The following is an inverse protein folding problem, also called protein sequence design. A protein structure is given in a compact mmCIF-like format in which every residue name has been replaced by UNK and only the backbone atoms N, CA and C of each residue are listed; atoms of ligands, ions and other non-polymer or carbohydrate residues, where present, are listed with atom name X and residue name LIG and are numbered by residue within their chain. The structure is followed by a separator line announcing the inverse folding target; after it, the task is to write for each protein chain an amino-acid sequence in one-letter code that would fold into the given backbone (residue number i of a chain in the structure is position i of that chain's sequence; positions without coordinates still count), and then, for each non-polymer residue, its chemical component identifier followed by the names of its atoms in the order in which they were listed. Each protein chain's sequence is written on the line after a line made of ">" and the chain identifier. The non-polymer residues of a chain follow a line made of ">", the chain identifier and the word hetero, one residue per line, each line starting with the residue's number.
data_IF_264884854147
#
_entry.id   IF_264884854147
#
_cell.length_a   1.000
_cell.length_b   1.000
_cell.length_c   1.000
_cell.angle_alpha   90.00
_cell.angle_beta   90.00
_cell.angle_gamma   90.00
#
_symmetry.space_group_name_H-M   'P 1'
#
loop_
_entity.id
_entity.type
_entity.pdbx_description
1 polymer ?
#
# COMPACT_ATOMS: atom_id res chain seq x y z
N UNK A 1 -10.06 10.13 13.01
CA UNK A 1 -9.55 8.95 12.28
C UNK A 1 -9.14 9.55 10.98
N UNK A 2 -7.86 9.11 10.20
CA UNK A 2 -7.31 9.64 9.42
C UNK A 2 -6.40 8.47 8.59
N UNK A 3 -6.76 8.55 7.10
CA UNK A 3 -6.43 7.09 6.50
C UNK A 3 -4.91 8.42 5.75
N UNK A 4 -4.00 7.53 5.56
CA UNK A 4 -2.88 8.03 4.67
C UNK A 4 -1.87 6.77 3.46
N UNK A 5 -2.83 6.61 2.59
CA UNK A 5 -2.61 5.28 2.00
C UNK A 5 -1.08 5.88 1.23
N UNK A 6 0.03 4.53 0.89
CA UNK A 6 1.01 4.54 0.47
C UNK A 6 1.27 3.42 -0.59
N UNK A 7 1.70 3.88 -2.21
CA UNK A 7 1.43 2.77 -3.17
C UNK A 7 2.96 3.01 -3.92
N UNK A 8 2.90 2.08 -4.61
CA UNK A 8 4.05 2.40 -6.10
C UNK A 8 5.21 3.31 -6.15
N UNK A 9 5.71 2.84 -4.72
CA UNK A 9 6.60 3.10 -4.71
C UNK A 9 8.18 3.28 -5.83
N UNK A 10 7.96 1.76 -6.43
CA UNK A 10 8.95 1.32 -6.96
C UNK A 10 10.99 1.62 -6.65
N UNK A 11 10.96 1.56 -5.51
CA UNK A 11 12.08 1.76 -5.39
C UNK A 11 13.31 0.58 -6.34
N UNK A 12 14.28 1.68 -6.61
CA UNK A 12 14.87 0.66 -7.68
C UNK A 12 15.06 1.19 -9.01
N UNK A 13 13.57 2.08 -9.32
CA UNK A 13 12.93 2.44 -10.63
C UNK A 13 14.03 3.60 -11.09
N UNK A 14 14.83 4.09 -12.07
CA UNK A 14 15.97 4.80 -12.42
C UNK A 14 15.16 6.07 -12.70
N UNK A 15 13.98 5.90 -13.20
CA UNK A 15 13.15 7.30 -13.80
C UNK A 15 12.43 7.98 -12.72
N UNK A 16 12.09 9.61 -13.25
CA UNK A 16 11.50 10.27 -12.05
C UNK A 16 12.15 10.68 -11.01
N UNK A 17 13.40 10.38 -10.70
CA UNK A 17 14.38 10.92 -9.78
C UNK A 17 14.87 10.10 -9.01
N UNK A 18 14.93 8.74 -9.57
CA UNK A 18 15.07 7.50 -8.97
C UNK A 18 15.00 7.14 -7.63
N UNK A 19 15.13 6.02 -6.89
CA UNK A 19 15.11 6.03 -5.50
C UNK A 19 15.47 7.20 -4.93
N UNK A 20 16.44 7.69 -4.92
CA UNK A 20 16.58 9.05 -3.92
C UNK A 20 15.12 10.06 -3.87
N UNK A 21 14.71 10.62 -5.07
CA UNK A 21 13.30 11.19 -5.02
C UNK A 21 12.62 10.96 -4.63
N UNK A 22 12.09 9.41 -4.96
CA UNK A 22 11.22 8.73 -4.37
C UNK A 22 11.11 8.67 -3.02
N UNK A 23 12.53 8.53 -1.80
CA UNK A 23 12.63 8.52 -0.25
C UNK A 23 12.44 9.90 -0.17
N UNK A 24 12.59 11.26 -1.25
CA UNK A 24 12.20 12.71 -0.64
C UNK A 24 11.01 12.90 -0.43
N UNK A 25 10.14 12.38 -1.51
CA UNK A 25 8.91 12.34 -1.61
C UNK A 25 8.11 11.82 -0.68
N UNK A 26 8.36 10.64 -0.77
CA UNK A 26 7.60 10.16 0.80
C UNK A 26 8.41 10.50 2.08
N UNK A 27 9.42 11.15 2.18
CA UNK A 27 9.74 11.79 3.68
C UNK A 27 8.86 13.30 3.37
N UNK A 28 8.67 14.04 2.50
CA UNK A 28 7.89 15.02 2.35
C UNK A 28 6.81 14.80 2.52
N UNK A 29 5.42 13.74 2.05
CA UNK A 29 4.86 12.92 2.65
C UNK A 29 4.42 12.65 4.18
N UNK A 30 5.37 12.35 4.62
CA UNK A 30 5.20 11.57 5.92
C UNK A 30 4.97 12.91 7.05
N UNK A 31 6.47 13.86 7.01
CA UNK A 31 6.59 14.74 7.75
C UNK A 31 5.00 15.88 7.31
N UNK A 32 4.46 16.45 6.44
CA UNK A 32 3.42 17.06 5.88
C UNK A 32 2.39 15.99 6.99
N UNK A 33 2.27 15.12 6.86
CA UNK A 33 1.09 14.26 7.77
C UNK A 33 1.31 14.19 9.26
N UNK A 34 2.30 14.24 9.73
CA UNK A 34 2.90 14.51 11.39
C UNK A 34 2.76 15.76 11.39
N UNK A 35 2.97 17.06 10.73
CA UNK A 35 2.49 18.41 11.41
C UNK A 35 1.49 18.32 11.34
N UNK A 36 0.03 17.78 10.34
CA UNK A 36 -1.20 17.91 10.22
C UNK A 36 -1.85 17.30 11.16
N UNK A 37 -1.03 16.41 12.06
CA UNK A 37 -1.54 15.54 13.15
C UNK A 37 -1.55 15.81 14.37
N UNK A 38 0.31 16.69 14.45
CA UNK A 38 0.42 17.36 15.55
C UNK A 38 -0.31 18.83 16.01
N UNK A 39 -0.96 19.43 14.66
CA UNK A 39 -1.33 20.51 14.60
C UNK A 39 -2.91 20.14 15.10
N UNK A 40 -3.48 19.23 15.37
CA UNK A 40 -5.15 18.76 15.57
C UNK A 40 -4.36 18.06 17.08
N UNK A 41 -3.37 18.03 17.64
CA UNK A 41 -3.55 17.68 19.17
C UNK A 41 -3.15 15.71 19.13
N UNK A 42 -3.26 15.29 17.84
CA UNK A 42 -3.69 13.38 17.98
C UNK A 42 -4.09 13.34 17.20
N UNK A 43 -4.56 11.70 17.05
CA UNK A 43 -6.06 11.19 16.48
C UNK A 43 -6.11 10.10 16.89
N UNK A 44 -7.76 9.45 17.04
CA UNK A 44 -7.70 8.48 17.70
C UNK A 44 -7.56 7.06 17.14
N UNK A 45 -7.59 7.03 15.55
CA UNK A 45 -7.24 6.16 14.34
C UNK A 45 -6.29 6.66 13.73
N UNK A 46 -5.35 6.47 13.64
CA UNK A 46 -4.49 6.36 12.29
C UNK A 46 -4.46 5.11 11.28
N UNK A 47 -4.82 5.44 9.95
CA UNK A 47 -4.41 4.11 9.28
C UNK A 47 -3.41 4.27 8.02
N UNK A 48 -2.42 3.76 8.17
CA UNK A 48 -1.58 3.28 7.19
C UNK A 48 -1.18 2.43 5.90
N UNK A 49 -2.15 2.38 5.11
CA UNK A 49 -2.15 1.21 4.16
C UNK A 49 -1.23 1.30 2.94
N UNK A 50 -0.31 0.34 3.25
CA UNK A 50 1.05 -0.02 1.86
C UNK A 50 0.72 -0.99 0.74
N UNK A 51 0.02 -0.42 -0.38
CA UNK A 51 -0.91 -0.45 -1.50
C UNK A 51 0.08 -1.35 -2.50
N UNK A 52 0.99 -1.85 -1.91
CA UNK A 52 1.69 -2.87 -2.89
C UNK A 52 2.88 -1.78 -4.28
N UNK A 53 3.98 -3.32 -4.85
CA UNK A 53 4.50 -1.76 -5.59
C UNK A 53 5.70 -1.35 -4.98
N UNK A 54 6.20 -1.60 -3.81
CA UNK A 54 7.12 -0.91 -3.18
C UNK A 54 8.40 -0.50 -3.63
N UNK A 55 8.63 -1.53 -4.04
CA UNK A 55 10.25 -2.15 -4.94
C UNK A 55 9.66 -2.26 -6.59
N UNK A 56 10.75 -2.05 -7.18
CA UNK A 56 10.47 -2.08 -8.68
C UNK A 56 10.92 -3.43 -8.81
N UNK A 57 11.38 -4.25 -8.50
CA UNK A 57 11.82 -6.06 -7.92
C UNK A 57 12.24 -6.63 -9.17
N UNK A 58 12.02 -7.63 -9.63
CA UNK A 58 12.83 -8.09 -10.38
C UNK A 58 12.18 -9.38 -11.73
N UNK A 59 11.04 -8.64 -11.63
CA UNK A 59 9.93 -9.48 -12.75
C UNK A 59 9.19 -8.53 -13.10
N UNK A 60 9.29 -7.40 -12.81
CA UNK A 60 8.29 -6.01 -13.73
C UNK A 60 9.08 -6.56 -15.03
N UNK A 61 8.18 -6.60 -16.41
CA UNK A 61 8.09 -6.44 -17.59
C UNK A 61 9.09 -7.34 -17.94
N UNK A 62 8.73 -8.55 -17.44
CA UNK A 62 9.62 -10.05 -17.79
C UNK A 62 11.36 -10.09 -17.34
N UNK A 63 11.19 -8.99 -16.56
CA UNK A 63 12.93 -9.28 -15.73
C UNK A 63 13.49 -8.12 -16.79
N UNK A 64 13.23 -7.63 -17.56
CA UNK A 64 13.62 -6.23 -18.59
C UNK A 64 14.29 -5.20 -17.82
N UNK A 65 13.87 -4.63 -17.00
CA UNK A 65 13.99 -3.70 -16.28
C UNK A 65 15.50 -4.20 -15.31
N UNK A 66 15.26 -4.85 -15.07
CA UNK A 66 16.89 -5.47 -14.02
C UNK A 66 17.89 -5.12 -14.26
N UNK A 67 18.49 -4.67 -15.44
CA UNK A 67 20.01 -4.55 -16.27
C UNK A 67 19.44 -2.51 -15.95
N UNK A 68 18.34 -1.69 -15.55
CA UNK A 68 18.73 -0.25 -15.59
C UNK A 68 18.02 -0.01 -13.89
N UNK A 69 18.27 -0.91 -12.92
CA UNK A 69 17.97 -0.64 -12.00
C UNK A 69 18.78 0.43 -11.00
N UNK A 70 18.20 1.00 -10.42
CA UNK A 70 19.61 2.33 -9.21
C UNK A 70 19.84 1.25 -8.30
N UNK A 71 19.42 0.77 -7.44
CA UNK A 71 19.50 -0.19 -6.47
C UNK A 71 19.42 -1.43 -6.32
N UNK A 72 20.22 -2.59 -5.99
CA UNK A 72 20.16 -3.78 -6.43
C UNK A 72 18.61 -4.58 -5.16
N UNK A 73 18.14 -5.40 -5.39
CA UNK A 73 16.94 -5.94 -4.98
C UNK A 73 17.22 -5.90 -3.32
N UNK A 74 18.16 -6.34 -2.66
CA UNK A 74 18.38 -6.41 -1.38
C UNK A 74 18.51 -4.72 -0.55
N UNK A 75 19.11 -4.13 -1.25
CA UNK A 75 18.84 -2.62 -0.96
C UNK A 75 17.59 -1.96 -1.19
N UNK A 76 16.68 -2.53 -1.84
CA UNK A 76 15.35 -1.89 -2.56
C UNK A 76 14.71 -2.73 -1.16
N UNK A 77 14.20 -3.86 -1.15
CA UNK A 77 13.80 -4.45 0.55
C UNK A 77 14.21 -3.52 1.25
N UNK A 78 15.42 -3.20 1.90
CA UNK A 78 15.62 -2.69 2.84
C UNK A 78 15.49 -1.33 3.10
N UNK A 79 15.47 -0.42 2.10
CA UNK A 79 14.80 1.24 2.20
C UNK A 79 13.71 1.06 2.25
N UNK A 80 13.21 0.08 1.68
CA UNK A 80 11.47 0.01 2.11
C UNK A 80 11.23 -0.34 3.58
N UNK A 81 11.62 -1.35 3.87
CA UNK A 81 11.72 -1.45 5.19
C UNK A 81 11.97 -0.25 6.02
N UNK A 82 12.68 0.28 5.88
CA UNK A 82 13.47 1.70 6.80
C UNK A 82 12.44 2.57 6.56
N UNK A 83 11.87 2.97 5.46
CA UNK A 83 10.83 3.68 5.40
C UNK A 83 9.51 3.28 5.68
N UNK A 84 8.77 2.39 6.17
CA UNK A 84 7.61 1.59 6.63
C UNK A 84 7.86 2.09 8.53
N UNK A 85 9.06 1.24 9.08
CA UNK A 85 9.38 1.93 10.31
C UNK A 85 9.63 3.44 10.44
N UNK A 86 10.27 4.19 9.72
CA UNK A 86 10.82 5.60 9.74
C UNK A 86 9.04 6.11 9.78
N UNK A 87 8.04 5.66 8.82
CA UNK A 87 6.46 6.64 8.96
C UNK A 87 5.95 6.12 10.61
N UNK A 88 5.72 4.85 10.26
CA UNK A 88 5.34 4.40 12.01
C UNK A 88 5.93 4.54 13.18
N UNK A 89 6.99 4.89 13.37
CA UNK A 89 7.93 5.54 14.20
C UNK A 89 7.30 6.71 14.86
N UNK A 90 7.33 7.87 13.99
CA UNK A 90 7.15 8.99 13.69
C UNK A 90 5.87 9.44 14.05
N UNK A 91 4.52 8.76 13.56
CA UNK A 91 3.37 9.05 13.21
C UNK A 91 2.36 8.17 14.90
N UNK A 92 3.06 6.89 15.00
CA UNK A 92 2.49 5.97 16.43
C UNK A 92 2.42 7.13 16.95
N UNK A 93 2.96 7.80 18.23
CA UNK A 93 2.65 8.39 19.34
C UNK A 93 1.63 9.30 19.50
N UNK A 94 0.99 9.90 17.91
CA UNK A 94 0.28 11.13 17.73
C UNK A 94 -1.18 10.04 17.73
N UNK A 95 -1.28 8.98 17.74
CA UNK A 95 -2.46 8.58 17.22
C UNK A 95 -3.09 7.20 19.09
N UNK A 96 -3.93 6.87 19.21
CA UNK A 96 -4.22 6.19 19.79
C UNK A 96 -4.49 4.25 19.33
N UNK A 97 -4.67 4.71 17.86
CA UNK A 97 -4.61 3.15 17.43
C UNK A 97 -4.27 3.52 16.20
N UNK A 98 -3.23 2.65 15.59
CA UNK A 98 -2.46 2.76 14.32
C UNK A 98 -2.83 1.12 13.65
N UNK A 99 -3.09 1.21 12.91
CA UNK A 99 -3.46 0.17 11.56
C UNK A 99 -2.45 0.33 10.62
N UNK A 100 -1.63 -0.39 10.28
CA UNK A 100 -0.86 -0.75 8.86
C UNK A 100 -1.33 -2.03 8.20
N UNK A 101 -2.48 -1.65 6.80
CA UNK A 101 -2.98 -2.72 6.34
C UNK A 101 -1.59 -3.10 5.58
N UNK A 102 -0.66 -4.33 4.89
CA UNK A 102 0.11 -4.61 3.92
C UNK A 102 -0.43 -5.03 2.75
N UNK A 103 -1.14 -4.79 1.34
CA UNK A 103 -1.07 -5.89 0.23
C UNK A 103 0.01 -5.87 -0.67
N UNK A 104 0.69 -7.27 -1.37
CA UNK A 104 1.21 -7.17 -2.19
C UNK A 104 1.14 -6.69 -3.77
N UNK A 105 1.70 -6.17 -4.53
CA UNK A 105 1.81 -5.72 -5.47
C UNK A 105 2.77 -6.90 -6.70
N UNK A 106 2.25 -6.21 -8.03
CA UNK A 106 2.93 -7.26 -8.81
C UNK A 106 4.41 -6.75 -9.35
N UNK A 107 4.87 -6.51 -9.02
CA UNK A 107 6.56 -5.26 -8.54
C UNK A 107 6.93 -6.29 -7.40
N UNK A 108 6.27 -6.64 -6.89
CA UNK A 108 6.71 -6.82 -5.11
C UNK A 108 6.97 -8.61 -5.55
N UNK A 109 6.26 -9.16 -6.42
CA UNK A 109 7.03 -10.45 -6.24
C UNK A 109 8.11 -11.41 -6.33
N UNK A 110 8.28 -12.28 -5.51
CA UNK A 110 9.68 -12.56 -5.24
C UNK A 110 10.27 -13.25 -6.68
N UNK A 111 9.28 -14.03 -7.25
CA UNK A 111 9.54 -14.60 -8.37
C UNK A 111 7.97 -14.73 -9.46
N UNK A 112 8.04 -14.87 -10.66
CA UNK A 112 6.87 -15.12 -11.17
C UNK A 112 6.31 -16.40 -12.02
N UNK A 113 5.69 -17.31 -11.24
CA UNK A 113 5.32 -18.77 -12.04
C UNK A 113 3.93 -18.69 -11.17
N UNK A 114 2.91 -19.42 -11.86
CA UNK A 114 1.91 -19.87 -11.52
C UNK A 114 1.07 -20.38 -10.61
N UNK A 115 2.35 -20.78 -9.71
CA UNK A 115 1.93 -21.82 -8.40
C UNK A 115 2.35 -21.07 -7.35
N UNK A 116 2.33 -19.65 -7.65
CA UNK A 116 3.18 -18.98 -6.10
C UNK A 116 2.00 -18.56 -5.53
N UNK A 117 2.34 -18.93 -4.31
CA UNK A 117 1.79 -17.67 -3.34
C UNK A 117 1.13 -16.57 -3.43
N UNK A 118 0.46 -15.69 -3.58
CA UNK A 118 0.39 -14.03 -3.71
C UNK A 118 0.79 -13.31 -3.22
N UNK A 119 1.07 -13.97 -1.41
CA UNK A 119 1.90 -13.65 -0.20
C UNK A 119 2.87 -14.18 -0.22
N UNK A 120 3.67 -14.70 -1.09
CA UNK A 120 5.07 -14.33 -1.45
C UNK A 120 5.59 -13.30 -1.87
N UNK A 121 6.02 -12.32 -1.24
CA UNK A 121 6.19 -10.88 -2.14
C UNK A 121 7.07 -10.07 -0.54
N UNK A 122 7.77 -9.37 -1.55
CA UNK A 122 8.91 -8.96 -0.70
C UNK A 122 8.24 -7.79 -0.30
N UNK A 123 6.95 -7.48 -0.71
CA UNK A 123 6.08 -5.88 0.37
C UNK A 123 5.73 -6.62 1.76
N UNK A 124 5.30 -7.81 1.49
CA UNK A 124 4.80 -9.03 2.91
C UNK A 124 6.09 -8.95 3.51
N UNK A 125 7.28 -9.37 3.27
CA UNK A 125 8.79 -9.58 4.01
C UNK A 125 9.01 -8.34 4.65
N UNK A 126 9.49 -7.41 3.80
CA UNK A 126 9.94 -5.93 4.35
C UNK A 126 9.14 -5.51 5.42
N UNK A 127 7.51 -5.28 5.48
CA UNK A 127 6.36 -4.92 6.36
C UNK A 127 6.54 -6.26 7.80
N UNK A 128 6.92 -7.47 7.53
CA UNK A 128 6.76 -8.24 8.36
C UNK A 128 7.89 -7.87 9.44
N UNK A 129 9.38 -7.58 8.60
CA UNK A 129 10.74 -7.66 8.90
C UNK A 129 10.58 -6.36 9.89
N UNK A 130 10.01 -5.30 9.27
CA UNK A 130 9.24 -3.42 9.86
C UNK A 130 8.19 -4.06 11.08
N UNK A 131 7.49 -4.82 11.25
CA UNK A 131 6.49 -4.93 12.36
C UNK A 131 7.71 -5.93 13.36
N UNK A 132 8.48 -6.89 12.99
CA UNK A 132 8.94 -7.15 14.17
C UNK A 132 9.91 -6.72 14.81
N UNK A 133 10.79 -5.39 14.21
CA UNK A 133 11.46 -4.59 14.75
C UNK A 133 11.04 -3.49 15.50
N UNK A 134 9.76 -3.23 15.32
CA UNK A 134 9.03 -2.56 16.31
C UNK A 134 7.62 -2.81 17.25
N UNK A 135 7.64 -4.25 17.24
CA UNK A 135 7.57 -5.15 18.11
C UNK A 135 8.28 -5.29 19.09
N UNK A 136 9.71 -5.68 18.87
CA UNK A 136 11.06 -6.09 19.91
C UNK A 136 11.41 -4.35 20.64
N UNK A 137 10.42 -3.28 20.10
CA UNK A 137 11.27 -2.31 20.60
C UNK A 137 10.57 -2.05 21.70
N UNK A 138 9.56 -2.76 21.90
CA UNK A 138 7.94 -2.50 23.25
C UNK A 138 7.21 -1.17 23.44
N UNK A 139 7.67 0.20 22.25
CA UNK A 139 7.37 1.54 22.42
C UNK A 139 5.48 1.47 21.49
N UNK A 140 5.55 0.72 20.04
CA UNK A 140 4.62 0.89 20.22
C UNK A 140 4.03 0.01 19.55
N UNK A 141 3.13 -0.05 21.10
CA UNK A 141 1.99 -1.08 21.85
C UNK A 141 0.50 -0.75 21.26
N UNK A 142 0.57 0.45 20.36
CA UNK A 142 -0.76 0.60 19.80
C UNK A 142 -0.96 0.18 18.16
N UNK A 143 0.18 -0.28 17.44
CA UNK A 143 0.56 0.15 16.44
C UNK A 143 0.26 -2.12 15.83
N UNK A 144 -0.84 -2.11 15.01
CA UNK A 144 -0.85 -3.11 14.48
C UNK A 144 -0.70 -3.24 12.41
N UNK A 145 -0.10 -4.34 12.61
CA UNK A 145 0.15 -4.87 10.97
C UNK A 145 -1.28 -5.54 11.08
N UNK A 146 -1.37 -5.61 9.34
CA UNK A 146 -2.27 -6.46 9.15
C UNK A 146 -2.17 -7.33 7.55
N UNK A 147 -2.06 -8.65 7.84
CA UNK A 147 -1.25 -9.35 6.32
C UNK A 147 -2.65 -9.51 5.63
N UNK A 148 -2.61 -9.95 4.52
CA UNK A 148 -3.80 -10.48 3.68
C UNK A 148 -3.72 -12.39 4.22
N UNK A 149 -4.91 -13.14 4.68
CA UNK A 149 -4.59 -14.11 4.20
C UNK A 149 -4.41 -14.78 3.44
N UNK A 150 -3.82 -16.24 3.68
CA UNK A 150 -2.88 -17.21 2.75
C UNK A 150 -4.20 -16.94 1.31
N UNK A 151 -3.31 -17.00 -0.14
CA UNK A 151 -3.97 -16.42 -0.97
C UNK A 151 -4.78 -15.73 -1.29
N UNK A 152 -4.50 -14.86 -0.50
CA UNK A 152 -5.46 -13.29 -0.56
C UNK A 152 -4.39 -11.94 -1.19
N UNK A 153 -4.83 -11.46 -1.92
CA UNK A 153 -3.97 -10.35 -2.24
C UNK A 153 -4.67 -9.09 -1.87
N UNK A 154 -5.93 -9.28 -0.69
CA UNK A 154 -6.62 -8.18 -0.32
C UNK A 154 -6.83 -8.04 1.20
N UNK A 155 -7.11 -6.68 1.32
CA UNK A 155 -7.19 -6.91 3.37
C UNK A 155 -8.30 -6.23 3.07
N UNK A 156 -9.65 -6.56 4.51
CA UNK A 156 -10.79 -6.56 4.39
C UNK A 156 -10.76 -5.91 5.94
N UNK A 157 -11.04 -4.16 6.86
CA UNK A 157 -11.09 -4.25 7.89
C UNK A 157 -12.28 -3.37 7.97
N UNK A 158 -13.39 -4.04 9.42
CA UNK A 158 -14.13 -2.87 10.07
C UNK A 158 -13.45 -2.20 11.04
N UNK A 159 -13.52 -0.44 10.75
CA UNK A 159 -13.05 0.21 11.32
C UNK A 159 -14.08 1.40 11.99
N UNK A 160 -15.55 1.03 11.72
CA UNK A 160 -16.45 1.46 11.85
C UNK A 160 -16.75 1.15 13.61
N UNK A 161 -18.13 1.75 13.84
CA UNK A 161 -18.27 1.47 15.11
C UNK A 161 -20.04 1.33 15.08
N UNK A 162 -20.65 0.26 16.16
CA UNK A 162 -21.76 -0.10 16.05
C UNK A 162 -23.05 0.90 15.76
N UNK A 163 -22.68 1.86 15.55
CA UNK A 163 -23.60 3.47 15.65
C UNK A 163 -23.13 3.82 14.02
N UNK A 164 -21.71 3.79 13.59
CA UNK A 164 -21.17 3.96 12.55
C UNK A 164 -20.39 3.41 11.85
N UNK A 165 -20.72 1.48 11.29
CA UNK A 165 -20.30 1.25 11.10
C UNK A 165 -19.02 1.39 9.71
N UNK A 166 -18.31 1.20 9.41
CA UNK A 166 -17.26 1.24 8.58
C UNK A 166 -16.41 0.31 7.30
N UNK A 167 -16.55 -0.73 6.27
CA UNK A 167 -15.70 -1.39 6.33
C UNK A 167 -14.86 -0.90 5.25
N UNK A 168 -13.38 -1.06 5.35
CA UNK A 168 -12.28 -0.37 4.33
C UNK A 168 -12.03 -2.00 3.40
N UNK A 169 -11.74 -1.78 2.45
CA UNK A 169 -11.02 -2.95 1.47
C UNK A 169 -9.77 -2.51 1.43
N UNK A 170 -8.51 -3.17 1.19
CA UNK A 170 -7.25 -2.59 0.52
C UNK A 170 -6.48 -3.62 -0.57
N UNK A 171 -6.47 -2.79 -1.72
CA UNK A 171 -5.74 -4.18 -2.65
C UNK A 171 -5.10 -3.25 -3.48
N UNK A 172 -3.72 -4.22 -4.68
CA UNK A 172 -2.69 -3.13 -4.68
C UNK A 172 -3.66 -2.37 -6.43
N UNK A 173 -4.50 -3.70 -7.15
CA UNK A 173 -5.17 -3.29 -7.90
C UNK A 173 -5.21 -3.95 -9.37
N UNK A 174 -3.72 -4.36 -9.38
CA UNK A 174 -3.36 -5.47 -10.45
C UNK A 174 -4.09 -7.08 -11.05
N UNK A 175 -5.33 -6.97 -10.26
CA UNK A 175 -5.93 -8.03 -10.08
C UNK A 175 -7.52 -8.25 -11.29
N UNK A 176 -7.10 -6.93 -12.03
CA UNK A 176 -8.39 -6.67 -13.14
C UNK A 176 -7.14 -5.85 -14.38
N UNK A 177 -8.07 -5.98 -15.18
CA UNK A 177 -7.50 -5.03 -16.51
C UNK A 177 -7.71 -3.59 -16.37
N UNK A 178 -7.11 -2.78 -16.60
CA UNK A 178 -6.84 -1.63 -16.87
C UNK A 178 -8.12 -1.31 -17.32
N UNK A 179 -8.02 -0.12 -16.41
CA UNK A 179 -9.66 0.74 -16.42
C UNK A 179 -10.77 0.93 -15.59
N UNK A 180 -11.35 2.08 -15.16
CA UNK A 180 -12.45 2.27 -14.03
C UNK A 180 -13.30 0.79 -14.06
N UNK A 181 -13.82 0.60 -15.28
CA UNK A 181 -15.21 -0.06 -15.44
C UNK A 181 -14.84 -1.28 -15.15
N UNK A 182 -13.34 -2.04 -15.33
CA UNK A 182 -12.73 -3.34 -14.48
C UNK A 182 -12.48 -3.09 -13.78
N UNK A 183 -12.12 -2.26 -12.66
CA UNK A 183 -12.08 -2.06 -11.17
C UNK A 183 -13.57 -2.21 -10.35
N UNK A 184 -14.36 -1.69 -10.72
CA UNK A 184 -15.84 -1.97 -10.67
C UNK A 184 -16.56 -3.05 -10.99
N UNK A 185 -16.31 -3.55 -11.78
CA UNK A 185 -17.17 -5.15 -12.18
C UNK A 185 -16.18 -5.82 -11.26
N UNK A 186 -14.56 -6.23 -11.46
CA UNK A 186 -14.31 -7.04 -10.53
C UNK A 186 -15.05 -6.62 -9.25
N UNK A 187 -14.92 -5.72 -8.44
CA UNK A 187 -15.39 -5.30 -6.63
C UNK A 187 -17.37 -6.20 -6.73
N UNK A 188 -17.69 -5.80 -8.19
CA UNK A 188 -19.27 -6.53 -7.87
C UNK A 188 -19.11 -7.93 -8.04
N UNK A 189 -18.05 -8.64 -9.06
CA UNK A 189 -17.57 -9.78 -8.74
C UNK A 189 -17.43 -10.39 -7.44
N UNK A 190 -16.79 -9.97 -6.66
CA UNK A 190 -16.23 -9.77 -5.38
C UNK A 190 -17.80 -10.36 -4.57
N UNK A 191 -18.60 -8.70 -4.52
CA UNK A 191 -19.81 -9.05 -3.76
C UNK A 191 -20.83 -10.35 -3.94
N UNK A 192 -20.88 -10.53 -5.13
CA UNK A 192 -21.76 -11.20 -6.09
C UNK A 192 -21.28 -12.97 -5.80
N UNK A 193 -20.01 -13.10 -5.46
CA UNK A 193 -19.26 -14.18 -4.99
C UNK A 193 -18.87 -14.04 -3.40
N UNK A 194 -19.36 -13.50 -2.54
CA UNK A 194 -19.42 -13.70 -1.04
C UNK A 194 -18.28 -13.55 -0.86
N UNK A 195 -17.20 -12.43 -1.21
CA UNK A 195 -16.12 -12.59 -0.87
C UNK A 195 -15.70 -11.49 -0.10
N UNK A 196 -14.83 -11.84 1.25
CA UNK A 196 -14.78 -10.11 2.40
C UNK A 196 -14.60 -8.73 1.49
N UNK A 197 -13.73 -8.72 0.22
CA UNK A 197 -13.77 -7.69 0.14
C UNK A 197 -15.54 -6.87 -0.94
N UNK A 198 -16.05 -8.08 -0.69
CA UNK A 198 -17.16 -7.80 -1.67
C UNK A 198 -17.98 -6.71 -0.27
N UNK A 199 -17.73 -6.87 0.86
CA UNK A 199 -18.13 -6.36 2.47
C UNK A 199 -17.77 -4.88 2.64
N UNK A 200 -16.69 -4.15 1.71
CA UNK A 200 -16.01 -3.14 2.03
C UNK A 200 -17.20 -1.87 1.27
N UNK A 201 -17.06 -1.01 2.34
CA UNK A 201 -17.82 0.49 2.17
C UNK A 201 -17.01 1.36 1.08
N UNK A 202 -15.79 1.03 1.21
CA UNK A 202 -14.62 1.92 0.72
C UNK A 202 -13.40 1.05 0.08
N UNK A 203 -13.48 0.68 -1.10
CA UNK A 203 -12.28 0.44 -1.40
C UNK A 203 -11.30 1.21 -2.25
N UNK A 204 -9.67 1.12 -1.69
CA UNK A 204 -8.91 1.66 -1.77
C UNK A 204 -7.51 1.08 -2.50
N UNK A 205 -7.08 1.53 -3.62
CA UNK A 205 -6.09 0.67 -3.99
C UNK A 205 -5.42 1.54 -5.16
N UNK A 206 -4.09 0.93 -5.51
CA UNK A 206 -2.97 1.77 -6.33
C UNK A 206 -2.66 1.40 -7.81
N UNK A 207 -1.75 0.83 -8.24
CA UNK A 207 -1.36 0.57 -9.71
C UNK A 207 -1.25 1.01 -10.74
N UNK A 208 -2.13 1.82 -11.29
CA UNK A 208 -2.23 2.72 -12.31
C UNK A 208 -1.61 4.13 -12.10
N UNK A 209 -1.32 4.53 -11.18
CA UNK A 209 -0.31 5.63 -11.19
C UNK A 209 -1.00 6.83 -11.00
N UNK A 210 -2.53 6.86 -11.16
CA UNK A 210 -3.16 8.12 -10.90
C UNK A 210 -4.30 8.07 -10.22
N UNK A 211 -4.09 9.23 -9.27
CA UNK A 211 -6.07 9.53 -8.57
C UNK A 211 -6.91 9.26 -9.33
N UNK A 212 -7.95 8.43 -8.84
CA UNK A 212 -9.84 8.49 -9.55
C UNK A 212 -9.98 7.87 -7.98
N UNK A 213 -11.47 8.65 -8.24
CA UNK A 213 -12.48 8.24 -7.02
C UNK A 213 -13.81 7.94 -7.79
N UNK A 214 -14.69 7.04 -7.67
CA UNK A 214 -15.83 6.67 -8.53
C UNK A 214 -17.07 6.18 -7.51
N UNK A 215 -17.70 6.46 -7.46
CA UNK A 215 -19.15 5.63 -6.99
C UNK A 215 -19.76 4.88 -7.32
N UNK A 216 -20.07 3.55 -6.56
CA UNK A 216 -20.65 1.98 -7.12
C UNK A 216 -21.97 1.89 -7.29
N UNK A 217 -22.74 2.87 -6.27
CA UNK A 217 -23.96 2.77 -5.76
C UNK A 217 -24.15 2.04 -4.48
N UNK A 218 -24.96 2.35 -3.68
CA UNK A 218 -24.85 1.88 -2.63
C UNK A 218 -24.45 2.83 -1.27
N UNK A 219 -24.14 3.98 -1.51
CA UNK A 219 -22.89 4.29 -0.42
C UNK A 219 -21.41 4.07 -0.50
N UNK A 220 -21.36 3.16 -2.12
CA UNK A 220 -19.79 2.26 -1.91
C UNK A 220 -19.06 3.51 -2.76
N UNK A 221 -17.61 3.71 -2.47
CA UNK A 221 -17.10 4.32 -2.92
C UNK A 221 -15.69 3.28 -3.14
N UNK A 222 -15.05 3.67 -4.43
CA UNK A 222 -13.82 3.11 -4.75
C UNK A 222 -12.75 4.35 -4.98
N UNK A 223 -11.67 4.50 -4.12
CA UNK A 223 -10.41 5.59 -4.66
C UNK A 223 -9.35 4.39 -4.72
N UNK A 224 -8.38 4.93 -5.82
CA UNK A 224 -7.15 5.16 -6.14
C UNK A 224 -6.59 5.85 -6.10
N UNK A 225 -5.01 5.91 -5.75
CA UNK A 225 -4.04 6.76 -5.18
C UNK A 225 -2.83 7.42 -6.22
N UNK A 226 -2.74 7.72 -6.49
CA UNK A 226 -1.50 8.03 -7.25
C UNK A 226 -0.21 7.75 -6.77
N UNK A 227 0.55 7.59 -7.77
CA UNK A 227 2.01 7.23 -7.08
C UNK A 227 3.15 7.57 -6.76
N UNK A 228 4.47 7.50 -5.55
CA UNK A 228 4.85 8.22 -5.00
C UNK A 228 5.94 8.16 -5.95
N UNK A 229 6.27 6.98 -7.31
CA UNK A 229 7.31 7.50 -8.21
C UNK A 229 7.02 8.74 -8.78
N UNK A 230 8.19 9.24 -9.73
CA UNK A 230 8.54 10.26 -10.15
C UNK A 230 8.09 10.52 -11.77
N UNK A 231 7.23 9.27 -11.82
CA UNK A 231 6.58 8.96 -13.35
C UNK A 231 7.69 8.53 -13.95
N UNK A 232 7.56 8.12 -15.49
CA UNK A 232 8.36 7.72 -16.25
C UNK A 232 8.09 8.34 -17.67
N UNK A 233 9.04 8.48 -18.49
CA UNK A 233 9.36 8.89 -19.74
C UNK A 233 8.26 8.44 -20.85
N UNK A 234 7.85 7.44 -20.84
CA UNK A 234 7.03 6.48 -21.19
C UNK A 234 5.43 7.52 -21.39
N UNK A 235 4.70 8.15 -20.28
CA UNK A 235 4.27 9.24 -19.84
C UNK A 235 4.49 10.84 -20.77
N UNK A 236 5.52 11.05 -21.07
CA UNK A 236 5.67 12.17 -21.72
C UNK A 236 6.23 12.19 -22.97
N UNK A 237 6.24 11.48 -23.79
CA UNK A 237 6.34 11.27 -25.25
C UNK A 237 4.65 10.51 -25.48
#
# INVERSE_FOLDING_TARGET
>A
MLMVPVGDLQLGKPEGGGTVGTVERFAALTQRVYELVVDQGGVDRLILPWLGDCIEGLVSQGGKNVAGLDLPITEQVRTYRRLITHQVALLAPWAEQVLVPVVPGNHDETYRMQTMPITDSWAIEGASAAAEVLDASGKYGNVQFVFPEEGSGNIVVDVGSPKSPLVLGFTHGHLWKNGADAALKWWQGQSHGRQPMGQADIMVSAHLHHYRMAQTGGGRTWLQIPALDGGSEWFVR
#
